data_IF_916373613636
#
_entry.id   IF_916373613636
#
_cell.length_a   1.000
_cell.length_b   1.000
_cell.length_c   1.000
_cell.angle_alpha   90.00
_cell.angle_beta   90.00
_cell.angle_gamma   90.00
#
_symmetry.space_group_name_H-M   'P 1'
#
loop_
_entity.id
_entity.type
_entity.pdbx_description
1 polymer ?
#
# COMPACT_ATOMS: atom_id res chain seq x y z
N UNK A 1 10.86 13.94 21.91
CA UNK A 1 12.54 14.83 22.10
C UNK A 1 13.21 14.40 22.93
N UNK A 2 13.47 13.10 23.09
CA UNK A 2 14.68 12.84 24.42
C UNK A 2 15.45 13.94 24.83
N UNK A 3 15.88 14.84 24.05
CA UNK A 3 16.94 15.49 24.51
C UNK A 3 16.42 16.83 25.16
N UNK A 4 15.23 17.45 24.95
CA UNK A 4 14.90 18.51 25.76
C UNK A 4 14.35 17.98 26.88
N UNK A 5 13.56 17.51 27.09
CA UNK A 5 13.84 16.16 28.30
C UNK A 5 14.94 16.53 29.26
N UNK A 6 16.33 16.28 28.85
CA UNK A 6 17.14 15.94 29.77
C UNK A 6 18.26 16.77 29.76
N UNK A 7 17.84 18.15 29.26
CA UNK A 7 17.90 19.69 29.42
C UNK A 7 17.40 20.08 30.19
N UNK A 8 16.31 19.54 30.75
CA UNK A 8 15.39 20.32 31.87
C UNK A 8 15.49 19.78 32.89
N UNK A 9 15.57 18.20 32.92
CA UNK A 9 16.49 17.60 34.51
C UNK A 9 17.59 16.41 33.99
N UNK A 10 18.56 17.44 34.50
CA UNK A 10 19.98 16.53 34.27
C UNK A 10 20.30 15.38 34.77
N UNK A 11 19.95 14.98 36.10
CA UNK A 11 19.24 13.81 36.91
C UNK A 11 18.33 12.94 36.75
N UNK A 12 18.07 12.74 35.01
CA UNK A 12 16.94 11.43 34.96
C UNK A 12 18.08 10.53 34.02
N UNK A 13 17.98 9.51 34.57
CA UNK A 13 18.62 8.38 34.35
C UNK A 13 18.46 8.01 32.85
N UNK A 14 19.38 7.54 32.06
CA UNK A 14 18.49 7.47 30.86
C UNK A 14 17.74 5.84 30.64
N UNK A 15 16.54 6.41 30.23
CA UNK A 15 15.77 4.67 30.19
C UNK A 15 16.91 3.14 29.78
N UNK A 16 16.36 2.59 30.95
CA UNK A 16 17.30 1.05 29.90
C UNK A 16 16.40 0.91 28.83
N UNK A 17 17.04 0.70 27.72
CA UNK A 17 16.57 -0.18 26.48
C UNK A 17 15.87 -1.32 26.48
N UNK A 18 15.06 -1.72 26.41
CA UNK A 18 14.67 -3.23 26.31
C UNK A 18 15.98 -3.98 25.67
N UNK A 19 15.87 -4.82 25.93
CA UNK A 19 16.72 -5.55 24.64
C UNK A 19 16.39 -6.71 24.44
N UNK A 20 15.53 -6.77 23.24
CA UNK A 20 14.80 -7.40 22.66
C UNK A 20 16.04 -8.68 21.85
N UNK A 21 15.55 -9.72 22.48
CA UNK A 21 16.41 -11.26 21.92
C UNK A 21 14.98 -11.39 21.05
N UNK A 22 15.85 -12.24 19.43
CA UNK A 22 14.92 -12.95 19.02
C UNK A 22 15.38 -14.26 19.46
N UNK A 23 14.22 -15.14 19.98
CA UNK A 23 14.31 -16.81 20.26
C UNK A 23 14.19 -17.45 19.41
N UNK A 24 13.47 -17.29 18.46
CA UNK A 24 13.05 -18.12 17.08
C UNK A 24 13.23 -17.29 15.93
N UNK A 25 14.88 -17.44 15.28
CA UNK A 25 14.71 -16.63 14.27
C UNK A 25 14.86 -17.66 13.04
N UNK A 26 14.42 -18.85 13.50
CA UNK A 26 14.03 -19.76 12.10
C UNK A 26 12.36 -18.70 11.82
N UNK A 27 11.52 -19.03 12.72
CA UNK A 27 10.31 -18.51 12.02
C UNK A 27 10.39 -16.87 12.10
N UNK A 28 11.06 -16.19 12.58
CA UNK A 28 11.16 -14.65 12.20
C UNK A 28 11.93 -14.72 11.06
N UNK A 29 13.14 -15.25 10.28
CA UNK A 29 13.34 -15.07 8.83
C UNK A 29 12.39 -15.64 7.89
N UNK A 30 11.47 -16.80 8.34
CA UNK A 30 10.68 -17.10 7.43
C UNK A 30 9.37 -15.78 7.33
N UNK A 31 8.81 -15.32 8.54
CA UNK A 31 8.25 -13.82 8.20
C UNK A 31 8.40 -12.93 7.74
N UNK A 32 9.96 -12.53 7.84
CA UNK A 32 10.59 -11.65 6.59
C UNK A 32 10.44 -11.84 5.17
N UNK A 33 10.95 -13.51 4.52
CA UNK A 33 10.76 -13.50 3.69
C UNK A 33 9.71 -13.63 2.99
N UNK A 34 8.82 -13.85 3.62
CA UNK A 34 6.89 -13.70 3.52
C UNK A 34 6.65 -11.95 3.00
N UNK A 35 7.12 -11.38 3.49
CA UNK A 35 6.89 -10.14 3.94
C UNK A 35 7.47 -9.84 2.23
N UNK A 36 8.63 -10.15 1.69
CA UNK A 36 9.03 -9.95 0.08
C UNK A 36 7.84 -10.41 -1.16
N UNK A 37 7.02 -11.24 -0.53
CA UNK A 37 6.62 -12.00 -1.47
C UNK A 37 5.07 -11.04 -2.36
N UNK A 38 5.39 -11.06 -3.57
CA UNK A 38 4.49 -9.95 -4.45
C UNK A 38 3.20 -10.08 -4.02
N UNK A 39 2.70 -11.78 -4.28
CA UNK A 39 1.24 -12.33 -3.63
C UNK A 39 0.68 -11.68 -2.58
N UNK A 40 1.40 -11.32 -1.33
CA UNK A 40 0.95 -11.04 -0.34
C UNK A 40 0.21 -9.08 -0.66
N UNK A 41 0.29 -8.81 -1.42
CA UNK A 41 0.21 -7.68 -1.81
C UNK A 41 -1.20 -7.19 -2.99
N UNK A 42 -1.63 -8.18 -3.73
CA UNK A 42 -2.43 -8.70 -4.35
C UNK A 42 -4.00 -9.18 -3.68
N UNK A 43 -4.96 -9.11 -4.43
CA UNK A 43 -6.10 -9.60 -3.83
C UNK A 43 -5.97 -10.51 -5.01
N UNK A 44 -6.85 -11.28 -3.89
CA UNK A 44 -6.95 -12.63 -4.59
C UNK A 44 -8.55 -12.44 -5.59
N UNK A 45 -8.17 -13.98 -6.80
CA UNK A 45 -9.22 -13.93 -7.48
C UNK A 45 -8.92 -13.07 -8.87
N UNK A 46 -9.41 -12.75 -9.76
CA UNK A 46 -9.48 -12.35 -10.85
C UNK A 46 -9.30 -11.11 -11.06
N UNK A 47 -8.19 -10.04 -11.26
CA UNK A 47 -7.74 -8.64 -10.56
C UNK A 47 -8.16 -7.63 -11.70
N UNK A 48 -8.54 -8.31 -13.22
CA UNK A 48 -9.10 -6.95 -13.97
C UNK A 48 -10.26 -6.80 -13.74
N UNK A 49 -11.26 -7.47 -12.85
CA UNK A 49 -12.84 -6.68 -13.07
C UNK A 49 -12.71 -6.20 -11.26
N UNK A 50 -11.74 -6.13 -10.70
CA UNK A 50 -11.45 -5.26 -9.05
C UNK A 50 -10.61 -4.28 -9.52
N UNK A 51 -10.15 -4.09 -10.37
CA UNK A 51 -9.51 -2.86 -10.68
C UNK A 51 -9.45 -1.71 -11.83
N UNK A 52 -10.63 -2.61 -12.53
CA UNK A 52 -11.01 -1.87 -14.01
C UNK A 52 -12.54 -1.84 -13.87
N UNK A 53 -12.85 -0.49 -14.19
CA UNK A 53 -14.55 -0.18 -14.58
C UNK A 53 -14.76 -0.36 -15.90
N UNK A 54 -15.50 -2.04 -16.22
CA UNK A 54 -15.29 -2.24 -17.62
C UNK A 54 -17.16 -2.13 -17.62
N UNK A 55 -17.52 -1.09 -16.80
CA UNK A 55 -19.14 -0.93 -16.83
C UNK A 55 -19.62 -0.50 -18.42
N UNK A 56 -20.43 -0.92 -19.46
CA UNK A 56 -20.70 -0.17 -20.71
C UNK A 56 -21.01 1.44 -20.03
N UNK A 57 -21.00 2.34 -21.41
CA UNK A 57 -21.58 3.51 -21.29
C UNK A 57 -22.53 3.02 -21.74
N UNK A 58 -24.10 3.83 -20.83
CA UNK A 58 -25.65 4.06 -21.39
C UNK A 58 -25.87 5.82 -21.47
N UNK A 59 -25.88 6.08 -22.84
CA UNK A 59 -26.20 7.53 -22.70
C UNK A 59 -27.50 8.20 -22.15
N UNK A 60 -27.12 9.34 -21.66
CA UNK A 60 -28.38 9.74 -20.32
C UNK A 60 -28.30 9.36 -19.40
N UNK A 61 -27.40 8.41 -18.97
CA UNK A 61 -27.93 7.76 -17.73
C UNK A 61 -26.04 7.54 -16.83
N UNK A 62 -25.12 7.16 -17.81
CA UNK A 62 -24.39 7.00 -17.27
C UNK A 62 -23.44 8.38 -17.11
N UNK A 63 -22.91 8.72 -16.10
CA UNK A 63 -22.01 10.37 -16.01
C UNK A 63 -20.48 9.71 -16.60
N UNK A 64 -19.73 10.32 -16.62
CA UNK A 64 -18.44 10.07 -16.45
C UNK A 64 -17.60 9.27 -15.78
N UNK A 65 -17.41 7.89 -16.22
CA UNK A 65 -17.26 6.95 -15.01
C UNK A 65 -15.67 6.39 -14.49
N UNK A 66 -15.54 6.69 -13.64
CA UNK A 66 -13.70 6.58 -13.56
C UNK A 66 -13.39 5.31 -13.70
N UNK A 67 -12.55 5.40 -15.17
CA UNK A 67 -11.71 3.91 -15.28
C UNK A 67 -10.85 3.07 -14.50
N UNK A 68 -10.33 3.58 -13.64
CA UNK A 68 -9.80 2.75 -12.79
C UNK A 68 -10.36 2.82 -11.21
N UNK A 69 -10.76 1.83 -10.72
CA UNK A 69 -11.15 1.31 -9.33
C UNK A 69 -10.33 1.53 -8.20
N UNK A 70 -11.24 1.71 -6.92
CA UNK A 70 -10.37 2.73 -5.72
C UNK A 70 -9.49 1.21 -5.23
N UNK A 71 -9.39 0.37 -5.31
CA UNK A 71 -8.34 -0.55 -4.93
C UNK A 71 -6.79 -1.23 -5.91
N UNK A 72 -7.16 -0.21 -7.16
CA UNK A 72 -6.05 -0.52 -8.22
C UNK A 72 -4.95 1.16 -7.77
N UNK A 73 -6.06 2.00 -7.34
CA UNK A 73 -5.12 3.22 -6.96
C UNK A 73 -4.17 2.74 -5.81
N UNK A 74 -5.43 2.03 -4.81
CA UNK A 74 -4.75 1.85 -3.43
C UNK A 74 -3.34 1.20 -3.54
N UNK A 75 -3.51 0.32 -4.02
CA UNK A 75 -2.14 -0.76 -4.67
C UNK A 75 -1.21 -0.08 -5.39
N UNK A 76 -1.16 0.57 -6.57
CA UNK A 76 -0.28 1.58 -7.25
C UNK A 76 0.31 2.63 -6.25
N UNK A 77 -0.67 3.22 -5.24
CA UNK A 77 0.14 3.99 -4.23
C UNK A 77 0.91 3.19 -3.35
N UNK A 78 0.52 2.02 -2.64
CA UNK A 78 1.09 1.37 -1.77
C UNK A 78 2.40 1.05 -2.13
N UNK A 79 2.76 0.47 -3.76
CA UNK A 79 4.30 -0.03 -3.92
C UNK A 79 4.95 1.72 -4.17
N UNK A 80 4.31 2.65 -5.00
CA UNK A 80 5.10 3.88 -4.36
C UNK A 80 5.56 4.02 -3.13
N UNK A 81 4.78 4.10 -2.25
CA UNK A 81 5.27 4.08 -0.76
C UNK A 81 6.54 3.18 -0.23
N UNK A 82 5.83 2.16 -0.45
CA UNK A 82 6.89 0.98 -0.44
C UNK A 82 8.33 1.00 -1.08
N UNK A 83 8.48 1.00 -2.39
CA UNK A 83 9.51 1.16 -2.97
C UNK A 83 10.44 2.46 -3.06
N UNK A 84 9.50 3.60 -3.11
CA UNK A 84 10.47 4.80 -3.00
C UNK A 84 10.72 4.95 -4.56
N UNK A 85 9.94 4.95 -5.22
CA UNK A 85 10.24 5.30 -7.20
C UNK A 85 9.43 5.91 -7.47
N UNK A 86 10.20 6.79 -8.48
CA UNK A 86 8.87 7.71 -9.23
C UNK A 86 7.63 7.22 -10.30
N UNK A 87 6.89 8.93 -10.48
CA UNK A 87 5.63 8.17 -10.48
C UNK A 87 6.04 7.35 -12.10
N UNK A 88 6.75 7.81 -12.93
CA UNK A 88 7.48 7.04 -14.21
C UNK A 88 7.94 5.98 -14.32
N UNK A 89 8.46 5.76 -12.82
CA UNK A 89 8.98 3.62 -13.24
C UNK A 89 7.97 2.97 -12.29
N UNK A 90 7.13 3.68 -11.46
CA UNK A 90 5.67 2.81 -11.16
C UNK A 90 4.92 2.98 -12.21
N UNK A 91 4.93 3.51 -13.38
CA UNK A 91 3.97 2.80 -14.56
C UNK A 91 4.42 1.96 -15.33
N UNK A 92 6.01 1.85 -15.57
CA UNK A 92 7.05 1.16 -16.58
C UNK A 92 6.84 -0.19 -15.25
N UNK A 93 6.79 -0.35 -14.13
CA UNK A 93 6.77 -1.64 -13.25
C UNK A 93 5.39 -2.25 -13.16
N UNK A 94 4.05 -1.62 -13.50
CA UNK A 94 3.31 -2.05 -13.57
C UNK A 94 2.98 -2.61 -14.57
N UNK A 95 3.20 -2.18 -15.59
CA UNK A 95 2.87 -2.36 -17.03
C UNK A 95 3.48 -3.66 -17.34
N UNK A 96 5.19 -3.73 -17.00
CA UNK A 96 5.96 -5.11 -17.12
C UNK A 96 5.13 -5.94 -16.55
N UNK A 97 4.92 -5.32 -15.26
CA UNK A 97 4.15 -6.96 -14.13
C UNK A 97 2.73 -7.19 -14.93
N UNK A 98 2.09 -6.42 -15.27
CA UNK A 98 0.71 -7.26 -16.33
C UNK A 98 1.07 -7.94 -17.43
N UNK A 99 1.89 -7.42 -17.74
CA UNK A 99 2.76 -8.50 -19.06
C UNK A 99 3.01 -9.65 -18.46
N UNK A 100 4.20 -9.48 -17.75
CA UNK A 100 4.51 -11.02 -16.62
C UNK A 100 3.36 -11.98 -16.56
N UNK A 101 2.36 -11.51 -16.08
CA UNK A 101 0.88 -12.50 -15.26
C UNK A 101 0.19 -12.17 -16.57
N UNK A 102 0.79 -12.08 -18.00
CA UNK A 102 -0.45 -11.86 -18.79
C UNK A 102 -1.89 -11.78 -18.59
N UNK A 103 -1.89 -10.12 -18.03
CA UNK A 103 -3.00 -9.73 -17.59
C UNK A 103 -2.85 -8.77 -18.58
N UNK A 104 -4.59 -8.23 -19.27
CA UNK A 104 -4.94 -7.05 -19.94
C UNK A 104 -4.98 -6.01 -18.94
N UNK A 105 -4.44 -5.19 -18.20
CA UNK A 105 -4.62 -4.50 -17.30
C UNK A 105 -4.16 -2.71 -17.48
N UNK A 106 -4.83 -1.79 -18.11
CA UNK A 106 -4.51 -0.57 -18.51
C UNK A 106 -3.65 0.19 -16.76
N UNK A 107 -2.79 0.64 -17.13
CA UNK A 107 -2.15 1.67 -16.29
C UNK A 107 -2.13 3.04 -16.68
N UNK A 108 -2.72 4.03 -15.41
CA UNK A 108 -2.35 5.24 -15.56
C UNK A 108 -0.94 5.75 -16.38
N UNK A 109 -1.18 6.68 -17.16
CA UNK A 109 -0.22 7.64 -16.82
C UNK A 109 0.25 8.25 -16.11
N UNK A 110 1.68 8.87 -15.91
CA UNK A 110 2.19 9.53 -14.22
C UNK A 110 1.60 10.38 -14.48
N UNK A 111 0.79 11.42 -15.20
CA UNK A 111 0.37 12.31 -15.12
C UNK A 111 -0.72 12.52 -14.25
N UNK A 112 -1.98 11.22 -14.61
CA UNK A 112 -3.00 10.61 -14.54
C UNK A 112 -2.75 10.29 -12.77
N UNK A 113 -1.76 9.46 -12.66
CA UNK A 113 -1.30 8.89 -11.37
C UNK A 113 -1.31 10.02 -10.37
N UNK A 114 -0.62 10.95 -10.75
CA UNK A 114 -0.30 12.51 -9.89
C UNK A 114 -2.11 12.82 -9.07
N UNK A 115 -3.03 13.12 -10.04
CA UNK A 115 -4.26 13.67 -9.79
C UNK A 115 -5.48 12.34 -9.15
N UNK A 116 -5.19 10.93 -9.48
CA UNK A 116 -5.31 9.71 -8.81
C UNK A 116 -4.89 10.04 -7.27
N UNK A 117 -3.60 10.00 -7.22
CA UNK A 117 -2.99 10.13 -5.82
C UNK A 117 -3.55 10.80 -4.66
N UNK A 118 -3.29 12.20 -5.77
CA UNK A 118 -4.42 13.34 -4.87
C UNK A 118 -5.17 13.10 -4.38
N UNK A 119 -6.74 12.32 -4.83
CA UNK A 119 -7.74 12.08 -4.21
C UNK A 119 -7.98 10.58 -3.33
N UNK A 120 -6.58 10.23 -2.66
CA UNK A 120 -6.37 9.16 -2.13
C UNK A 120 -7.00 9.73 -0.14
N UNK A 121 -7.70 8.71 0.04
CA UNK A 121 -8.52 9.14 1.62
C UNK A 121 -6.90 9.21 2.48
N UNK A 122 -6.86 10.08 3.33
CA UNK A 122 -5.78 10.42 4.01
C UNK A 122 -5.40 9.16 5.35
N UNK A 123 -6.70 8.73 5.70
CA UNK A 123 -6.40 7.51 6.36
C UNK A 123 -5.28 5.93 5.67
N UNK A 124 -5.82 6.07 4.39
CA UNK A 124 -5.12 5.21 3.44
C UNK A 124 -3.82 5.57 3.33
N UNK A 125 -3.63 7.01 3.37
CA UNK A 125 -1.98 6.97 2.76
C UNK A 125 -1.02 7.35 4.39
N UNK A 126 -1.67 7.38 5.74
CA UNK A 126 -0.65 7.17 6.54
C UNK A 126 -0.56 5.49 6.99
N UNK A 127 -1.82 5.05 6.40
CA UNK A 127 -1.80 3.08 6.06
C UNK A 127 -0.73 3.05 5.37
N UNK A 128 -0.69 3.54 4.17
CA UNK A 128 0.79 2.53 3.76
C UNK A 128 2.19 3.91 3.60
N UNK A 129 1.99 4.69 4.55
CA UNK A 129 3.01 5.33 4.99
C UNK A 129 4.09 4.49 6.73
N UNK A 130 2.79 4.18 7.15
CA UNK A 130 3.35 3.21 8.46
C UNK A 130 3.63 1.65 7.86
N UNK A 131 2.84 1.12 6.71
CA UNK A 131 3.57 0.19 6.22
C UNK A 131 4.85 0.03 5.57
N UNK A 132 5.03 1.08 4.71
CA UNK A 132 6.53 1.46 4.00
C UNK A 132 7.62 1.47 4.85
N UNK A 133 7.36 2.23 6.22
CA UNK A 133 8.03 2.38 7.04
C UNK A 133 8.45 1.19 7.98
N UNK A 134 8.19 0.10 7.95
CA UNK A 134 7.67 -1.42 8.70
C UNK A 134 8.39 -2.32 7.78
N UNK A 135 8.72 -1.97 6.76
CA UNK A 135 9.24 -2.80 5.96
C UNK A 135 8.02 -3.93 5.32
N UNK A 136 6.69 -4.16 5.36
CA UNK A 136 5.84 -4.22 4.43
C UNK A 136 4.45 -4.80 5.72
N UNK A 137 3.70 -5.74 5.28
CA UNK A 137 3.02 -6.42 6.17
C UNK A 137 3.17 -7.62 6.96
N UNK A 138 2.50 -7.25 7.95
CA UNK A 138 2.87 -8.42 9.07
C UNK A 138 2.08 -9.78 8.83
N UNK A 139 1.04 -9.89 8.74
CA UNK A 139 0.38 -11.55 8.84
C UNK A 139 -0.95 -11.08 7.91
N UNK A 140 -1.59 -10.12 7.72
CA UNK A 140 -3.26 -10.04 6.82
C UNK A 140 -2.57 -9.21 5.57
N UNK A 141 -3.19 -9.63 4.32
CA UNK A 141 -2.88 -9.15 2.92
C UNK A 141 -3.67 -7.43 2.90
N UNK A 142 -2.92 -6.71 2.52
CA UNK A 142 -3.28 -5.41 2.41
C UNK A 142 -5.11 -5.28 2.16
N UNK A 143 -5.23 -6.14 1.40
CA UNK A 143 -7.08 -5.86 1.14
C UNK A 143 -7.85 -6.47 1.96
N UNK A 144 -7.61 -7.27 3.04
CA UNK A 144 -8.40 -7.60 4.06
C UNK A 144 -8.67 -6.55 4.84
N UNK A 145 -7.37 -5.31 5.55
CA UNK A 145 -7.60 -4.51 6.31
C UNK A 145 -8.14 -3.18 5.84
N UNK A 146 -8.52 -3.04 4.30
CA UNK A 146 -8.68 -2.15 3.91
C UNK A 146 -11.02 -2.49 3.91
N UNK A 147 -10.73 -3.20 3.63
CA UNK A 147 -11.95 -4.22 3.77
C UNK A 147 -12.89 -3.46 4.86
N UNK A 148 -12.54 -3.93 6.17
CA UNK A 148 -12.53 -4.19 7.55
C UNK A 148 -13.17 -2.69 7.66
N UNK A 149 -12.53 -1.59 6.90
CA UNK A 149 -12.13 -0.22 7.60
C UNK A 149 -13.28 0.18 7.05
N UNK A 150 -14.23 -0.15 5.84
CA UNK A 150 -15.37 0.31 5.11
C UNK A 150 -16.42 -0.20 6.11
N UNK A 151 -16.77 -0.94 7.23
CA UNK A 151 -17.54 -1.44 7.45
C UNK A 151 -18.05 -0.45 9.08
N UNK A 152 -16.73 0.55 9.21
CA UNK A 152 -16.51 1.62 10.18
C UNK A 152 -18.01 3.16 9.96
N UNK A 153 -18.51 2.98 8.56
CA UNK A 153 -18.90 4.38 8.24
C UNK A 153 -20.41 3.87 7.78
N UNK A 154 -21.53 3.45 8.49
CA UNK A 154 -22.83 3.24 8.60
C UNK A 154 -23.42 3.94 9.75
#
# INVERSE_FOLDING_TARGET
>A
MPYKEKLRNPSLKPRKKPQYKVVNWTEYNKSLKKRGELNLYLPSGELKPQFINEAPYVCGISGQQATYKQPYIELVYMFYRLLGWGMRQMTGFFEDLWRMKNLDIPVPSFGHLSDLFSAIPLKVRQFCDKLAKRGGVKEEPFWGQVSQNKLFFS
#
